data_IF_997612980383
#
_entry.id   IF_997612980383
#
_cell.length_a   1.000
_cell.length_b   1.000
_cell.length_c   1.000
_cell.angle_alpha   90.00
_cell.angle_beta   90.00
_cell.angle_gamma   90.00
#
_symmetry.space_group_name_H-M   'P 1'
#
loop_
_entity.id
_entity.type
_entity.pdbx_description
1 polymer ?
#
# COMPACT_ATOMS: atom_id res chain seq x y z
N UNK A 1 5.19 -6.71 3.75
CA UNK A 1 4.08 -7.10 2.65
C UNK A 1 2.89 -6.68 1.51
N UNK A 2 2.24 -5.74 2.24
CA UNK A 2 1.05 -5.37 2.08
C UNK A 2 1.59 -4.00 1.22
N UNK A 3 2.51 -3.28 2.15
CA UNK A 3 2.83 -1.90 1.29
C UNK A 3 3.57 -2.43 -0.09
N UNK A 4 4.45 -3.63 -0.42
CA UNK A 4 5.17 -3.96 -1.28
C UNK A 4 3.80 -4.52 -2.34
N UNK A 5 3.00 -4.87 -2.04
CA UNK A 5 1.77 -5.34 -3.27
C UNK A 5 1.12 -4.35 -3.46
N UNK A 6 0.96 -3.35 -2.79
CA UNK A 6 -0.13 -1.90 -2.80
C UNK A 6 1.06 -0.75 -3.86
N UNK A 7 2.33 -1.32 -3.69
CA UNK A 7 3.23 -0.27 -4.60
C UNK A 7 3.19 -1.09 -5.97
N UNK A 8 3.43 -2.29 -6.03
CA UNK A 8 3.26 -2.86 -7.24
C UNK A 8 1.94 -2.51 -7.74
N UNK A 9 1.14 -2.61 -7.30
CA UNK A 9 -0.74 -2.70 -8.41
C UNK A 9 -0.85 -1.15 -8.55
N UNK A 10 -0.05 -0.22 -7.64
CA UNK A 10 -0.02 1.45 -8.43
C UNK A 10 0.69 1.47 -9.96
N UNK A 11 1.89 0.77 -9.85
CA UNK A 11 2.98 1.06 -11.14
C UNK A 11 1.90 -0.24 -11.86
N UNK A 12 1.31 -0.70 -11.48
CA UNK A 12 0.49 -1.79 -12.85
C UNK A 12 -0.57 -0.79 -13.05
N UNK A 13 -1.13 -0.26 -12.27
CA UNK A 13 -2.31 0.68 -12.87
C UNK A 13 -1.52 1.70 -13.95
N UNK A 14 -0.63 2.49 -13.61
CA UNK A 14 -0.04 3.38 -14.64
C UNK A 14 0.18 3.46 -15.43
N UNK A 15 1.18 1.84 -15.28
CA UNK A 15 1.38 1.68 -17.23
C UNK A 15 0.17 0.73 -17.58
N UNK A 16 -0.83 0.44 -17.72
CA UNK A 16 -1.92 -0.35 -17.97
C UNK A 16 -2.91 1.16 -18.70
N UNK A 17 -2.92 2.10 -17.50
CA UNK A 17 -3.18 3.27 -18.29
C UNK A 17 -2.43 4.04 -19.40
N UNK A 18 -1.21 3.99 -19.31
CA UNK A 18 -0.39 4.64 -20.23
C UNK A 18 -0.35 3.69 -21.40
N UNK A 19 -0.66 2.56 -20.99
CA UNK A 19 -0.58 1.27 -22.62
C UNK A 19 -1.86 1.83 -23.14
N UNK A 20 -2.89 1.89 -22.58
CA UNK A 20 -4.42 2.14 -23.10
C UNK A 20 -4.54 3.64 -24.25
N UNK A 21 -3.45 4.07 -23.39
CA UNK A 21 -3.38 5.54 -24.43
C UNK A 21 -2.40 5.68 -25.71
N UNK A 22 -1.75 4.83 -25.70
CA UNK A 22 -0.89 4.32 -26.55
C UNK A 22 -1.76 3.75 -27.65
N UNK A 23 -2.19 2.83 -27.00
CA UNK A 23 -3.12 1.92 -28.06
C UNK A 23 -3.81 2.33 -28.51
N UNK A 24 -4.95 3.66 -27.80
CA UNK A 24 -5.37 4.02 -28.75
C UNK A 24 -4.97 4.80 -30.34
N UNK A 25 -4.01 5.52 -29.98
CA UNK A 25 -3.08 6.12 -31.00
C UNK A 25 -2.74 5.05 -31.99
N UNK A 26 -2.26 3.81 -31.71
CA UNK A 26 -1.97 2.64 -32.48
C UNK A 26 -3.32 2.54 -33.29
N UNK A 27 -4.26 2.21 -32.68
CA UNK A 27 -5.53 2.41 -33.20
C UNK A 27 -6.06 3.10 -34.37
N UNK A 28 -5.98 4.44 -33.86
CA UNK A 28 -6.13 5.58 -34.73
C UNK A 28 -5.52 5.62 -36.04
N UNK A 29 -3.95 4.82 -36.31
CA UNK A 29 -3.45 5.17 -37.22
C UNK A 29 -4.20 4.09 -38.32
N UNK A 30 -4.70 3.05 -37.82
CA UNK A 30 -5.99 2.21 -38.83
C UNK A 30 -6.74 3.09 -39.83
N UNK A 31 -7.41 4.18 -39.44
CA UNK A 31 -8.16 5.20 -40.01
C UNK A 31 -7.34 6.29 -40.44
N UNK A 32 -6.31 6.41 -40.42
CA UNK A 32 -5.60 7.58 -40.78
C UNK A 32 -5.18 7.03 -42.34
N UNK A 33 -5.27 9.03 -43.07
CA UNK A 33 -5.07 8.48 -44.42
C UNK A 33 -4.34 8.27 -45.36
N UNK A 34 -2.72 8.90 -44.13
CA UNK A 34 -1.08 8.27 -44.43
C UNK A 34 -1.00 7.98 -43.26
N UNK A 35 -1.22 6.27 -42.96
CA UNK A 35 -0.49 5.89 -42.06
C UNK A 35 0.86 5.68 -41.61
N UNK A 36 1.70 5.44 -42.59
CA UNK A 36 3.34 5.98 -42.48
C UNK A 36 3.67 7.27 -41.87
N UNK A 37 3.17 8.07 -42.27
CA UNK A 37 2.86 9.53 -41.89
C UNK A 37 2.67 9.75 -40.76
N UNK A 38 1.77 9.09 -40.20
CA UNK A 38 0.95 8.95 -39.12
C UNK A 38 1.85 8.47 -38.01
N UNK A 39 2.65 7.32 -38.39
CA UNK A 39 3.01 6.44 -37.28
C UNK A 39 4.59 6.89 -37.14
N UNK A 40 5.26 7.88 -37.91
CA UNK A 40 6.12 8.53 -38.07
C UNK A 40 5.87 9.72 -37.05
N UNK A 41 5.11 10.11 -37.05
CA UNK A 41 4.85 11.80 -35.86
C UNK A 41 4.41 10.95 -34.91
N UNK A 42 3.71 9.51 -34.76
CA UNK A 42 3.43 9.23 -33.72
C UNK A 42 4.79 8.09 -33.18
N UNK A 43 5.46 8.30 -33.28
CA UNK A 43 6.37 7.02 -33.32
C UNK A 43 6.82 7.02 -31.80
N UNK A 44 7.18 8.38 -30.91
CA UNK A 44 7.25 7.99 -29.68
C UNK A 44 6.12 7.01 -28.18
N UNK A 45 4.88 7.06 -29.00
CA UNK A 45 4.15 6.14 -28.83
C UNK A 45 4.20 5.14 -29.21
N UNK A 46 4.43 4.61 -30.27
CA UNK A 46 4.75 3.48 -30.54
C UNK A 46 6.09 2.77 -29.59
N UNK A 47 6.78 3.63 -29.77
CA UNK A 47 8.15 3.03 -28.74
C UNK A 47 7.31 2.75 -27.32
N UNK A 48 6.33 3.96 -26.90
CA UNK A 48 6.29 3.71 -25.39
C UNK A 48 5.82 2.66 -25.06
N UNK A 49 4.40 2.11 -26.11
CA UNK A 49 3.84 1.25 -26.10
C UNK A 49 4.03 -0.25 -25.86
N UNK A 50 5.30 -0.32 -26.74
CA UNK A 50 6.08 -1.66 -26.66
C UNK A 50 7.20 -1.56 -25.32
N UNK A 51 7.45 -0.54 -24.75
CA UNK A 51 7.97 -0.53 -23.59
C UNK A 51 7.50 -0.63 -22.29
N UNK A 52 6.07 -0.30 -21.92
CA UNK A 52 4.88 -0.76 -21.12
C UNK A 52 4.62 -2.41 -21.60
N UNK A 53 4.38 -2.69 -22.59
CA UNK A 53 4.00 -4.32 -22.94
C UNK A 53 5.45 -5.22 -22.31
N UNK A 54 6.45 -4.37 -22.77
CA UNK A 54 7.42 -5.49 -21.98
C UNK A 54 7.31 -5.12 -20.37
N UNK A 55 7.73 -4.39 -19.90
CA UNK A 55 7.48 -3.98 -18.23
C UNK A 55 6.31 -4.81 -17.67
N UNK A 56 4.99 -4.61 -18.52
CA UNK A 56 3.92 -5.43 -17.83
C UNK A 56 4.07 -6.86 -17.82
N UNK A 57 4.46 -7.68 -18.76
CA UNK A 57 4.52 -8.92 -19.33
C UNK A 57 6.27 -9.24 -18.07
N UNK A 58 6.71 -8.07 -17.99
CA UNK A 58 8.01 -8.33 -16.53
C UNK A 58 7.31 -8.41 -15.51
N UNK A 59 5.94 -7.73 -15.07
CA UNK A 59 5.50 -7.78 -13.86
C UNK A 59 4.45 -9.15 -13.77
N UNK A 60 4.51 -9.39 -14.85
CA UNK A 60 3.10 -10.51 -14.74
C UNK A 60 1.98 -10.66 -15.29
N UNK A 61 2.02 -9.95 -15.99
CA UNK A 61 0.87 -9.29 -16.44
C UNK A 61 0.52 -9.88 -17.71
N UNK A 62 0.09 -10.67 -18.24
CA UNK A 62 -0.11 -11.14 -19.47
C UNK A 62 -1.18 -10.68 -20.38
N UNK A 63 -2.01 -10.31 -19.36
CA UNK A 63 -3.77 -9.29 -20.03
C UNK A 63 -4.26 -8.24 -19.04
N UNK A 64 -4.98 -7.10 -20.01
CA UNK A 64 -4.41 -5.86 -19.60
C UNK A 64 -5.78 -5.99 -18.71
N UNK A 65 -5.63 -6.04 -17.31
CA UNK A 65 -6.94 -6.05 -16.69
C UNK A 65 -7.39 -4.55 -16.78
N UNK A 66 -8.93 -4.41 -16.07
CA UNK A 66 -9.55 -3.43 -16.58
C UNK A 66 -9.52 -2.72 -15.26
N UNK A 67 -9.42 -1.16 -15.65
CA UNK A 67 -9.23 -0.14 -15.16
C UNK A 67 -10.12 -0.16 -12.97
N UNK A 68 -11.26 -0.70 -13.17
CA UNK A 68 -12.04 -0.90 -12.23
C UNK A 68 -11.56 -1.92 -11.81
N UNK A 69 -10.93 -2.78 -12.01
CA UNK A 69 -10.26 -3.89 -11.30
C UNK A 69 -9.03 -3.93 -10.54
N UNK A 70 -8.56 -3.25 -11.16
CA UNK A 70 -6.94 -2.77 -10.49
C UNK A 70 -7.42 -1.78 -9.23
N UNK A 71 -8.10 -0.75 -9.33
CA UNK A 71 -8.58 0.07 -8.40
C UNK A 71 -9.21 -0.41 -7.21
N UNK A 72 -9.96 -1.35 -7.49
CA UNK A 72 -10.72 -2.39 -6.44
C UNK A 72 -9.42 -2.95 -5.48
N UNK A 73 -8.81 -3.43 -6.50
CA UNK A 73 -7.58 -4.19 -5.57
C UNK A 73 -7.07 -3.27 -5.45
N UNK A 74 -6.34 -1.83 -5.46
CA UNK A 74 -5.71 -1.24 -4.66
C UNK A 74 -6.82 -0.70 -3.38
N UNK A 75 -7.57 -0.36 -4.04
CA UNK A 75 -8.90 0.13 -2.58
C UNK A 75 -8.83 -0.86 -1.16
N UNK A 76 -8.93 -2.44 -1.75
CA UNK A 76 -8.98 -3.56 -0.74
C UNK A 76 -7.31 -3.59 0.12
N UNK A 77 -6.41 -3.34 -0.96
CA UNK A 77 -5.10 -3.56 -0.14
C UNK A 77 -4.95 -2.30 0.58
N UNK A 78 -5.09 -0.83 0.27
CA UNK A 78 -5.52 0.08 1.22
C UNK A 78 -6.05 -0.03 2.29
N UNK A 79 -7.52 -0.58 2.29
CA UNK A 79 -8.21 -1.15 3.30
C UNK A 79 -7.43 -1.73 4.45
N UNK A 80 -6.86 -2.79 4.15
CA UNK A 80 -6.03 -3.55 4.96
C UNK A 80 -5.00 -3.94 5.24
N UNK A 81 -4.35 -2.53 5.22
CA UNK A 81 -3.18 -1.33 5.48
C UNK A 81 -3.72 -1.03 6.59
N UNK A 82 -4.43 0.09 6.24
CA UNK A 82 -5.26 1.08 7.35
C UNK A 82 -6.13 0.17 8.55
N UNK A 83 -5.94 -1.18 8.16
CA UNK A 83 -6.80 -2.39 9.27
C UNK A 83 -5.32 -2.52 10.06
N UNK A 84 -4.63 -2.66 9.28
CA UNK A 84 -3.10 -3.40 10.14
C UNK A 84 -2.08 -2.39 10.78
N UNK A 85 -2.55 -1.62 10.55
CA UNK A 85 -1.48 0.16 11.74
C UNK A 85 -2.41 0.13 12.39
N UNK A 86 -3.56 0.56 12.49
CA UNK A 86 -4.70 0.02 13.78
C UNK A 86 -4.95 -1.05 15.00
N UNK A 87 -4.25 -2.01 14.44
CA UNK A 87 -4.25 -3.25 14.60
C UNK A 87 -3.02 -2.73 15.78
N UNK A 88 -1.80 -2.64 15.09
CA UNK A 88 -0.44 -2.46 15.40
C UNK A 88 -0.63 -1.13 17.21
N UNK A 89 -1.18 0.11 16.44
CA UNK A 89 -1.59 1.08 17.45
C UNK A 89 -2.04 0.61 18.85
N UNK A 90 -2.89 -0.12 18.52
CA UNK A 90 -3.71 -0.57 19.77
C UNK A 90 -2.82 -1.64 20.35
N UNK A 91 -1.89 -2.37 19.69
CA UNK A 91 -1.08 -3.14 20.95
C UNK A 91 -0.01 -2.35 21.28
N UNK A 92 0.60 -1.21 20.71
CA UNK A 92 1.16 -0.66 21.41
C UNK A 92 0.80 0.31 22.41
N UNK A 93 -0.53 0.66 22.18
CA UNK A 93 -1.22 1.31 23.87
C UNK A 93 -1.22 -0.01 24.42
N UNK A 94 -1.49 -1.09 24.38
CA UNK A 94 -1.69 -2.19 25.16
C UNK A 94 -0.25 -2.25 25.97
N UNK A 95 1.05 -2.40 24.90
CA UNK A 95 1.73 -2.57 25.60
C UNK A 95 2.59 -1.84 26.70
N UNK A 96 2.76 -0.60 26.49
CA UNK A 96 2.73 0.75 26.79
C UNK A 96 1.90 0.86 28.57
N UNK A 97 0.75 0.54 28.47
CA UNK A 97 -0.18 0.73 29.87
C UNK A 97 0.52 -0.28 30.59
N UNK A 98 1.11 -1.92 30.02
CA UNK A 98 1.37 -3.05 30.65
C UNK A 98 2.81 -2.53 31.47
N UNK A 99 3.68 -1.36 30.72
CA UNK A 99 4.94 -1.19 30.83
C UNK A 99 4.95 -0.18 31.95
N UNK A 100 3.76 0.65 32.43
CA UNK A 100 3.30 1.40 32.67
C UNK A 100 2.89 1.11 34.45
N UNK A 101 2.24 -0.24 34.32
CA UNK A 101 2.10 -0.79 35.42
C UNK A 101 2.66 -1.32 36.18
N UNK A 102 3.83 -2.51 35.20
CA UNK A 102 5.06 -2.92 35.54
C UNK A 102 5.99 -1.73 36.62
N UNK A 103 6.12 -0.47 35.97
CA UNK A 103 7.40 0.14 36.65
C UNK A 103 6.51 0.66 37.81
N UNK A 104 5.62 0.71 38.06
CA UNK A 104 4.34 1.52 39.16
C UNK A 104 4.73 0.48 40.07
N UNK A 105 4.52 -1.00 39.65
CA UNK A 105 4.22 -1.77 40.76
C UNK A 105 6.21 -2.52 41.08
N UNK A 106 6.65 -2.13 40.48
CA UNK A 106 8.41 -1.95 40.75
C UNK A 106 8.53 -0.92 41.96
N UNK A 107 8.18 0.13 41.58
CA UNK A 107 8.59 1.06 42.39
C UNK A 107 7.90 0.79 44.28
N UNK A 108 6.66 0.51 43.96
CA UNK A 108 5.97 0.25 45.01
C UNK A 108 6.84 -0.96 45.96
N UNK A 109 7.12 -1.86 45.34
CA UNK A 109 7.93 -2.86 45.94
C UNK A 109 9.47 -2.12 46.32
N UNK A 110 9.94 -1.07 45.52
CA UNK A 110 11.36 -0.84 46.30
C UNK A 110 11.35 0.13 47.48
N UNK A 111 10.14 0.84 47.93
CA UNK A 111 9.94 1.91 48.26
C UNK A 111 9.80 1.79 49.65
N UNK A 112 10.56 1.72 50.59
CA UNK A 112 10.10 1.19 52.32
C UNK A 112 9.37 2.07 52.81
N UNK A 113 9.29 3.31 52.53
CA UNK A 113 8.47 4.74 53.37
C UNK A 113 7.38 4.39 52.62
N UNK A 114 6.77 4.32 51.58
CA UNK A 114 5.68 4.02 50.88
C UNK A 114 5.16 2.82 51.74
N UNK A 115 5.52 1.79 52.27
CA UNK A 115 4.94 0.92 52.24
C UNK A 115 4.38 0.91 54.36
N UNK A 116 5.30 1.73 54.99
CA UNK A 116 5.47 2.05 56.17
C UNK A 116 3.67 2.72 56.60
N UNK A 117 3.38 3.78 56.13
CA UNK A 117 2.03 4.17 55.96
C UNK A 117 0.78 3.83 56.13
N UNK A 118 1.47 2.89 55.13
CA UNK A 118 -0.09 2.46 54.37
C UNK A 118 -0.77 1.24 55.26
N UNK A 119 -1.79 1.27 56.49
CA UNK A 119 -2.43 0.38 56.72
C UNK A 119 -2.80 -1.03 56.00
N UNK A 120 -2.73 -2.15 56.78
CA UNK A 120 -3.21 -3.11 56.15
C UNK A 120 -4.24 -3.42 54.70
N UNK A 121 -5.62 -2.08 55.23
CA UNK A 121 -6.91 -2.09 55.05
C UNK A 121 -6.69 -1.44 53.62
N UNK A 122 -5.48 -0.67 53.40
CA UNK A 122 -5.56 -0.16 52.16
C UNK A 122 -4.69 -0.98 51.28
N UNK A 123 -3.58 -2.32 51.52
CA UNK A 123 -3.21 -3.49 50.91
C UNK A 123 -4.26 -4.32 50.04
N UNK A 124 -5.81 -4.34 50.75
CA UNK A 124 -6.51 -5.02 50.37
C UNK A 124 -7.51 -4.80 48.87
N UNK A 125 -6.89 -4.37 48.08
CA UNK A 125 -7.82 -3.93 46.99
C UNK A 125 -9.23 -4.87 46.05
#
# INVERSE_FOLDING_TARGET
>A
KINSELSTQKVIQKHCDSYRLCRKVIEDCKSAKNPKAYRTKHQAEYQLHDSLKKELQDLGVTKIPSSNKIQNRIENLESEQAATVREKQELQKKQKTLNIIRQNFTALLNAPEMQIPISEKELTL
#
